data_IF_658492326412
#
_entry.id   IF_658492326412
#
_cell.length_a   1.000
_cell.length_b   1.000
_cell.length_c   1.000
_cell.angle_alpha   90.00
_cell.angle_beta   90.00
_cell.angle_gamma   90.00
#
_symmetry.space_group_name_H-M   'P 1'
#
loop_
_entity.id
_entity.type
_entity.pdbx_description
1 polymer ?
#
# COMPACT_ATOMS: atom_id res chain seq x y z
N UNK A 1 2.01 -4.98 14.61
CA UNK A 1 2.80 -4.18 14.66
C UNK A 1 2.65 -3.38 16.49
N UNK A 2 4.54 -3.16 16.23
CA UNK A 2 4.40 -2.31 17.47
C UNK A 2 3.33 -1.03 17.72
N UNK A 3 4.18 -0.30 16.50
CA UNK A 3 2.70 0.94 16.78
C UNK A 3 1.77 0.29 16.64
N UNK A 4 0.90 -0.50 15.99
CA UNK A 4 -0.68 -1.06 16.61
C UNK A 4 -0.57 -1.20 17.97
N UNK A 5 0.10 -1.61 18.32
CA UNK A 5 0.13 -2.51 19.96
C UNK A 5 0.08 -0.98 20.89
N UNK A 6 0.61 -0.38 20.57
CA UNK A 6 0.96 1.22 21.08
C UNK A 6 -0.24 1.59 20.73
N UNK A 7 -1.69 1.56 19.91
CA UNK A 7 -2.14 2.37 19.59
C UNK A 7 -3.24 1.73 20.37
N UNK A 8 -3.60 0.62 20.36
CA UNK A 8 -4.33 -0.49 21.03
C UNK A 8 -4.41 -0.15 22.68
N UNK A 9 -3.33 0.23 22.98
CA UNK A 9 -3.30 -0.42 24.30
C UNK A 9 -3.65 1.27 25.07
N UNK A 10 -3.45 2.08 24.24
CA UNK A 10 -3.32 3.58 24.44
C UNK A 10 -5.16 3.69 24.79
N UNK A 11 -6.06 3.58 23.79
CA UNK A 11 -7.34 3.30 23.83
C UNK A 11 -7.70 1.95 24.50
N UNK A 12 -7.10 0.67 25.27
CA UNK A 12 -7.82 0.45 26.14
C UNK A 12 -7.86 0.91 27.63
N UNK A 13 -6.54 1.42 27.97
CA UNK A 13 -6.43 2.77 29.26
C UNK A 13 -7.59 3.64 29.10
N UNK A 14 -7.88 4.22 28.12
CA UNK A 14 -8.83 5.48 27.91
C UNK A 14 -10.29 5.41 28.01
N UNK A 15 -10.26 3.95 27.44
CA UNK A 15 -11.88 3.62 26.97
C UNK A 15 -12.76 2.84 27.99
N UNK A 16 -11.50 1.59 28.26
CA UNK A 16 -12.06 0.27 29.18
C UNK A 16 -12.64 -0.78 28.89
N UNK A 17 -12.49 -0.52 27.05
CA UNK A 17 -12.70 -1.78 26.45
C UNK A 17 -11.83 -2.32 25.89
N UNK A 18 -12.18 -3.84 24.90
CA UNK A 18 -11.23 -4.35 24.71
C UNK A 18 -11.13 -4.13 23.36
N UNK A 19 -9.77 -3.74 22.55
CA UNK A 19 -9.42 -3.53 21.35
C UNK A 19 -8.63 -4.37 20.27
N UNK A 20 -9.69 -4.89 19.59
CA UNK A 20 -9.10 -6.06 18.30
C UNK A 20 -7.88 -5.44 17.28
N UNK A 21 -7.24 -5.72 16.93
CA UNK A 21 -6.32 -5.65 16.23
C UNK A 21 -6.42 -6.17 14.84
N UNK A 22 -6.44 -5.44 13.10
CA UNK A 22 -6.41 -6.85 12.63
C UNK A 22 -5.09 -5.89 11.58
N UNK A 23 -4.04 -6.82 10.92
CA UNK A 23 -2.87 -6.78 11.33
C UNK A 23 -2.71 -6.96 9.53
N UNK A 24 -2.85 -5.87 8.41
CA UNK A 24 -2.89 -6.01 6.82
C UNK A 24 -1.09 -5.67 6.14
N UNK A 25 -0.45 -5.46 7.57
CA UNK A 25 1.02 -4.40 6.60
C UNK A 25 1.73 -5.61 6.10
N UNK A 26 2.41 -5.23 5.04
CA UNK A 26 3.36 -5.41 4.08
C UNK A 26 4.68 -4.79 3.93
N UNK A 27 5.82 -4.88 4.32
CA UNK A 27 6.85 -4.05 3.98
C UNK A 27 7.85 -3.73 2.48
N UNK A 28 7.73 -2.75 2.01
CA UNK A 28 8.81 -2.48 0.87
C UNK A 28 7.19 -2.34 -0.59
N UNK A 29 6.21 -1.60 0.12
CA UNK A 29 4.97 -1.37 -0.82
C UNK A 29 4.03 -0.06 -1.10
N UNK A 30 4.01 -0.10 -2.18
CA UNK A 30 3.20 1.03 -2.37
C UNK A 30 1.98 1.62 -2.19
N UNK A 31 1.46 2.82 -1.88
CA UNK A 31 0.23 2.76 -1.38
C UNK A 31 -1.12 2.24 -2.18
N UNK A 32 -0.27 2.56 -3.76
CA UNK A 32 -1.19 2.04 -4.85
C UNK A 32 -1.92 0.42 -4.92
N UNK A 33 -1.10 -0.37 -4.18
CA UNK A 33 -1.25 -1.97 -4.07
C UNK A 33 -2.48 -1.79 -3.01
N UNK A 34 -2.42 -0.82 -1.87
CA UNK A 34 -3.62 -1.35 -0.81
C UNK A 34 -4.89 -0.29 -1.26
N UNK A 35 -5.02 0.08 -2.56
CA UNK A 35 -6.03 0.94 -2.49
C UNK A 35 -6.95 0.34 -3.53
N UNK A 36 -8.54 0.21 -3.51
CA UNK A 36 -9.72 -0.52 -4.23
C UNK A 36 -9.35 0.03 -5.34
N UNK A 37 -9.48 -1.26 -6.89
CA UNK A 37 -9.36 -0.91 -8.17
C UNK A 37 -10.48 0.59 -8.74
N UNK A 38 -11.80 0.43 -8.01
CA UNK A 38 -12.47 1.55 -8.55
C UNK A 38 -12.41 2.70 -8.26
N UNK A 39 -11.55 3.46 -6.82
CA UNK A 39 -11.24 4.39 -6.03
C UNK A 39 -10.14 4.82 -6.79
N UNK A 40 -9.26 3.71 -7.69
CA UNK A 40 -7.84 4.65 -8.57
C UNK A 40 -8.56 5.01 -9.77
N UNK A 41 -9.31 4.05 -10.66
CA UNK A 41 -9.93 4.65 -11.55
C UNK A 41 -10.81 5.54 -11.95
N UNK A 42 -11.54 5.88 -10.59
CA UNK A 42 -12.40 6.97 -10.80
C UNK A 42 -11.49 8.24 -10.23
N UNK A 43 -10.61 8.31 -9.38
CA UNK A 43 -9.80 9.51 -9.24
C UNK A 43 -9.26 10.40 -10.18
N UNK A 44 -9.91 11.57 -10.30
CA UNK A 44 -9.46 12.35 -11.80
C UNK A 44 -7.71 12.70 -11.92
N UNK A 45 -7.16 12.47 -10.78
CA UNK A 45 -5.51 12.67 -10.93
C UNK A 45 -4.50 11.16 -10.78
N UNK A 46 -5.59 10.00 -10.78
CA UNK A 46 -4.47 9.03 -11.00
C UNK A 46 -4.61 7.87 -12.26
N UNK A 47 -4.91 8.58 -13.51
CA UNK A 47 -5.43 8.02 -14.71
C UNK A 47 -4.10 6.82 -15.09
N UNK A 48 -2.69 7.47 -14.89
CA UNK A 48 -1.80 6.44 -15.65
C UNK A 48 -2.02 5.26 -14.67
N UNK A 49 -1.98 5.62 -12.58
CA UNK A 49 -2.32 4.16 -12.55
C UNK A 49 -3.39 3.40 -12.82
N UNK A 50 -4.71 3.80 -13.18
CA UNK A 50 -5.30 3.17 -13.53
C UNK A 50 -5.12 2.81 -15.17
N UNK A 51 -4.42 2.91 -16.37
CA UNK A 51 -3.59 2.40 -17.02
C UNK A 51 -2.77 1.40 -16.92
N UNK A 52 -2.04 0.78 -15.45
CA UNK A 52 -1.02 0.21 -15.48
C UNK A 52 -2.22 -1.00 -14.71
N UNK A 53 -3.50 -0.43 -14.13
CA UNK A 53 -4.20 -1.74 -14.01
C UNK A 53 -4.80 -2.38 -15.12
N UNK A 54 -5.43 -1.43 -16.29
CA UNK A 54 -5.79 -2.37 -17.62
C UNK A 54 -5.00 -3.25 -18.27
N UNK A 55 -3.78 -2.45 -18.76
CA UNK A 55 -2.53 -3.21 -18.67
C UNK A 55 -2.53 -4.70 -18.18
N UNK A 56 -2.87 -4.74 -16.75
CA UNK A 56 -2.19 -5.86 -16.04
C UNK A 56 -3.16 -6.84 -16.16
N UNK A 57 -5.05 -6.23 -16.68
CA UNK A 57 -5.90 -7.14 -16.76
C UNK A 57 -5.89 -8.03 -18.08
N UNK A 58 -6.12 -9.10 -17.73
CA UNK A 58 -6.16 -10.04 -19.05
C UNK A 58 -7.16 -10.37 -20.07
N UNK A 59 -8.28 -9.49 -19.40
CA UNK A 59 -9.67 -9.10 -20.10
C UNK A 59 -9.46 -8.07 -21.32
N UNK A 60 -8.43 -7.37 -21.17
CA UNK A 60 -8.68 -5.90 -21.50
C UNK A 60 -7.19 -5.63 -22.66
N UNK A 61 -7.45 -4.49 -23.48
CA UNK A 61 -6.26 -4.35 -24.25
C UNK A 61 -5.00 -4.83 -24.46
N UNK A 62 -4.20 -3.89 -24.09
CA UNK A 62 -2.78 -4.77 -23.96
C UNK A 62 -2.46 -6.24 -22.92
N UNK A 63 -3.02 -5.49 -22.14
CA UNK A 63 -2.93 -6.93 -20.84
C UNK A 63 -3.80 -8.30 -21.67
N UNK A 64 -4.80 -8.58 -22.67
CA UNK A 64 -5.45 -9.39 -23.10
C UNK A 64 -3.78 -10.07 -24.10
N UNK A 65 -3.63 -9.21 -25.12
CA UNK A 65 -2.69 -9.63 -25.67
C UNK A 65 -1.41 -10.54 -25.01
N UNK A 66 -0.63 -9.57 -24.00
CA UNK A 66 0.21 -9.68 -23.22
C UNK A 66 -0.12 -11.54 -21.88
N UNK A 67 -1.17 -11.86 -21.95
CA UNK A 67 -2.05 -13.04 -20.95
C UNK A 67 -1.86 -13.90 -22.26
N UNK A 68 -2.24 -13.36 -23.56
CA UNK A 68 -2.59 -14.99 -25.07
C UNK A 68 -1.02 -15.32 -25.05
N UNK A 69 -0.27 -14.52 -24.89
CA UNK A 69 1.38 -15.11 -25.48
C UNK A 69 2.08 -15.77 -23.93
N UNK A 70 1.46 -14.83 -23.21
CA UNK A 70 1.98 -16.15 -21.99
C UNK A 70 1.23 -17.36 -21.60
N UNK A 71 0.20 -17.24 -21.90
CA UNK A 71 -0.39 -18.87 -21.84
C UNK A 71 0.17 -19.72 -23.27
N UNK A 72 0.76 -19.05 -23.87
CA UNK A 72 1.27 -20.02 -25.29
C UNK A 72 2.94 -20.48 -24.90
N UNK A 73 3.50 -19.20 -24.27
CA UNK A 73 4.69 -19.58 -23.54
C UNK A 73 4.90 -20.71 -22.52
N UNK A 74 3.82 -20.74 -21.90
CA UNK A 74 3.55 -21.62 -20.37
C UNK A 74 3.21 -23.43 -21.03
N UNK A 75 2.36 -22.94 -22.06
CA UNK A 75 1.74 -24.63 -22.65
C UNK A 75 3.11 -25.03 -23.30
N UNK A 76 3.77 -24.27 -23.80
CA UNK A 76 5.40 -24.30 -24.67
C UNK A 76 6.40 -25.02 -23.58
N UNK A 77 6.24 -24.44 -22.13
CA UNK A 77 7.24 -24.93 -21.19
C UNK A 77 6.39 -26.04 -20.73
N UNK A 78 5.54 -26.08 -20.73
CA UNK A 78 4.77 -27.34 -19.67
C UNK A 78 5.23 -28.72 -20.16
N UNK A 79 5.25 -29.07 -21.45
CA UNK A 79 5.77 -30.12 -22.81
C UNK A 79 7.08 -29.86 -22.51
N UNK A 80 7.71 -28.87 -22.51
CA UNK A 80 9.08 -28.92 -22.48
C UNK A 80 9.85 -29.03 -20.92
N UNK A 81 9.34 -28.55 -19.71
CA UNK A 81 9.27 -29.14 -18.70
C UNK A 81 9.37 -30.86 -18.42
N UNK A 82 8.25 -30.89 -19.15
CA UNK A 82 7.69 -32.25 -18.66
C UNK A 82 8.83 -33.45 -19.20
N UNK A 83 9.37 -33.60 -20.79
CA UNK A 83 10.12 -33.99 -21.49
C UNK A 83 11.53 -34.07 -20.66
N UNK A 84 12.27 -32.83 -19.83
CA UNK A 84 12.94 -33.05 -19.48
C UNK A 84 13.29 -33.14 -17.89
N UNK A 85 11.65 -33.67 -17.40
CA UNK A 85 11.70 -33.83 -16.02
C UNK A 85 11.85 -35.83 -16.66
N UNK A 86 11.31 -36.27 -17.01
CA UNK A 86 11.36 -37.48 -17.60
C UNK A 86 12.78 -38.18 -17.67
N UNK A 87 13.59 -37.10 -18.98
CA UNK A 87 14.87 -36.94 -18.65
C UNK A 87 15.99 -37.44 -17.69
N UNK A 88 15.34 -36.92 -16.78
CA UNK A 88 16.36 -36.59 -15.43
C UNK A 88 16.88 -35.21 -15.37
N UNK A 89 16.35 -34.74 -16.31
CA UNK A 89 17.26 -32.95 -16.79
C UNK A 89 16.54 -32.04 -15.69
N UNK A 90 17.38 -30.63 -15.91
CA UNK A 90 17.11 -29.74 -14.66
C UNK A 90 15.91 -28.83 -15.38
N UNK A 91 14.90 -28.84 -15.06
CA UNK A 91 13.62 -28.39 -15.74
C UNK A 91 13.80 -26.49 -16.29
N UNK A 92 13.78 -26.22 -17.49
CA UNK A 92 13.71 -24.70 -16.84
C UNK A 92 12.86 -24.03 -15.85
N UNK A 93 13.57 -22.79 -16.07
CA UNK A 93 12.37 -21.57 -15.11
C UNK A 93 11.21 -21.54 -15.69
N UNK A 94 9.90 -21.36 -15.15
CA UNK A 94 8.58 -21.06 -15.77
C UNK A 94 8.90 -19.54 -16.35
N UNK A 95 7.80 -19.23 -17.52
CA UNK A 95 7.12 -18.37 -17.68
C UNK A 95 6.86 -16.92 -16.92
N UNK A 96 7.51 -15.94 -16.77
CA UNK A 96 6.57 -14.97 -15.54
C UNK A 96 5.59 -14.93 -15.98
N UNK A 97 4.37 -14.18 -15.26
CA UNK A 97 3.68 -13.22 -15.72
C UNK A 97 3.51 -12.12 -16.37
N UNK A 98 2.65 -11.55 -17.04
CA UNK A 98 2.87 -10.32 -18.15
C UNK A 98 3.08 -9.22 -16.89
N UNK A 99 4.11 -7.86 -17.29
CA UNK A 99 3.67 -6.39 -17.09
C UNK A 99 3.41 -6.70 -15.62
N UNK A 100 2.68 -5.89 -14.72
CA UNK A 100 2.22 -5.79 -13.38
C UNK A 100 1.63 -6.80 -12.96
N UNK A 101 1.01 -7.92 -13.48
CA UNK A 101 0.30 -8.77 -13.06
C UNK A 101 1.59 -9.58 -12.42
N UNK A 102 2.96 -9.69 -12.70
CA UNK A 102 4.13 -10.64 -12.61
C UNK A 102 4.51 -9.65 -11.24
N UNK A 103 3.93 -8.66 -11.24
CA UNK A 103 4.82 -7.26 -10.05
C UNK A 103 3.49 -8.14 -8.44
N UNK A 104 3.80 -8.71 -7.83
CA UNK A 104 3.44 -8.84 -6.82
C UNK A 104 2.74 -8.16 -6.12
N UNK A 105 3.22 -6.58 -5.99
CA UNK A 105 3.09 -5.63 -6.00
C UNK A 105 2.02 -4.51 -6.00
N UNK A 106 1.78 -4.52 -7.50
CA UNK A 106 1.04 -3.51 -8.40
C UNK A 106 -0.29 -3.17 -7.55
N UNK A 107 -0.83 -1.83 -8.53
CA UNK A 107 -1.98 -1.46 -7.93
C UNK A 107 -3.21 -2.49 -7.21
N UNK A 108 -4.07 -2.20 -6.57
CA UNK A 108 -5.10 -3.73 -5.90
C UNK A 108 -4.29 -4.78 -5.84
N UNK A 109 -3.65 -4.81 -5.66
CA UNK A 109 -3.11 -6.80 -5.18
C UNK A 109 -3.01 -6.68 -3.92
N UNK A 110 -2.82 -5.84 -3.09
CA UNK A 110 -3.04 -6.04 -1.46
C UNK A 110 -4.24 -5.70 -0.64
N UNK A 111 -5.01 -4.84 -1.53
CA UNK A 111 -6.65 -4.58 -1.47
C UNK A 111 -7.24 -6.03 -1.85
N UNK A 112 -7.06 -6.58 -2.94
CA UNK A 112 -7.74 -7.82 -3.73
C UNK A 112 -7.62 -8.89 -2.51
N UNK A 113 -5.97 -9.22 -2.37
CA UNK A 113 -5.56 -10.30 -1.32
C UNK A 113 -5.48 -10.18 0.35
N UNK A 114 -5.39 -9.02 0.69
CA UNK A 114 -5.00 -8.72 2.11
C UNK A 114 -6.45 -8.09 2.73
N UNK A 115 -7.54 -7.42 2.18
CA UNK A 115 -8.13 -6.26 2.36
C UNK A 115 -9.54 -6.72 1.94
N UNK A 116 -10.03 -6.55 0.70
CA UNK A 116 -11.13 -7.25 0.74
C UNK A 116 -11.55 -8.60 1.31
N UNK A 117 -10.67 -10.04 1.87
CA UNK A 117 -11.24 -10.56 2.43
C UNK A 117 -11.50 -10.73 3.48
N UNK A 118 -11.26 -9.24 4.27
CA UNK A 118 -11.58 -8.93 5.27
C UNK A 118 -13.11 -8.45 5.75
N UNK A 119 -13.77 -7.96 4.13
CA UNK A 119 -14.65 -7.18 4.21
C UNK A 119 -16.09 -7.90 4.16
N UNK A 120 -17.20 -7.92 4.93
CA UNK A 120 -17.64 -6.36 5.90
C UNK A 120 -17.11 -6.98 7.05
N UNK A 121 -16.17 -7.67 7.97
CA UNK A 121 -15.50 -7.57 9.20
C UNK A 121 -15.93 -6.05 9.55
N UNK A 122 -16.40 -6.18 11.19
CA UNK A 122 -16.69 -4.95 11.20
C UNK A 122 -15.42 -4.28 12.40
N UNK A 123 -15.60 -3.35 11.80
CA UNK A 123 -13.90 -2.20 12.02
C UNK A 123 -14.50 -0.96 12.67
N UNK A 124 -13.54 -0.11 13.97
CA UNK A 124 -13.94 1.18 14.33
C UNK A 124 -13.52 2.29 13.40
N UNK A 125 -12.45 1.55 12.68
CA UNK A 125 -11.45 2.69 11.91
C UNK A 125 -9.94 1.81 11.22
N UNK A 126 -8.88 2.76 10.68
CA UNK A 126 -8.01 2.43 10.04
C UNK A 126 -7.05 3.32 10.82
N UNK A 127 -5.50 2.74 11.13
CA UNK A 127 -4.47 3.01 11.25
C UNK A 127 -3.74 3.15 10.16
N UNK A 128 -2.72 4.00 9.49
CA UNK A 128 -2.08 3.65 8.50
C UNK A 128 -0.52 4.50 8.76
N UNK A 129 -0.12 3.39 8.19
CA UNK A 129 2.12 3.83 8.12
C UNK A 129 2.90 3.25 7.31
N UNK A 130 2.36 4.29 5.89
CA UNK A 130 3.55 4.25 4.78
C UNK A 130 3.98 5.12 3.99
N UNK A 131 4.87 4.97 3.15
CA UNK A 131 5.20 6.37 2.25
C UNK A 131 6.44 6.26 1.91
N UNK A 132 7.24 5.60 2.31
CA UNK A 132 8.75 5.06 1.82
C UNK A 132 9.14 5.09 0.56
N UNK A 133 8.11 3.87 0.26
CA UNK A 133 8.27 3.23 -1.19
C UNK A 133 7.45 4.33 -2.00
N UNK A 134 6.80 4.90 -1.48
CA UNK A 134 6.67 6.11 -3.09
C UNK A 134 7.11 7.10 -2.94
N UNK A 135 8.39 7.63 -2.38
CA UNK A 135 9.27 8.75 -1.88
C UNK A 135 9.30 9.86 -3.33
N UNK A 136 9.29 9.16 -4.12
CA UNK A 136 9.51 9.23 -5.68
C UNK A 136 8.09 10.25 -6.30
N UNK A 137 7.21 9.95 -5.23
CA UNK A 137 5.62 10.47 -6.16
C UNK A 137 5.73 12.23 -6.41
N UNK A 138 6.15 12.72 -4.95
CA UNK A 138 5.86 14.07 -5.18
C UNK A 138 4.09 14.18 -4.55
N UNK A 139 4.17 15.09 -5.31
CA UNK A 139 2.17 16.06 -4.71
C UNK A 139 1.07 14.66 -4.94
N UNK A 140 1.84 13.67 -6.12
CA UNK A 140 0.44 12.62 -6.59
C UNK A 140 -0.13 11.78 -5.28
N UNK A 141 0.96 11.90 -4.28
CA UNK A 141 0.71 11.00 -3.11
C UNK A 141 -0.59 11.45 -2.40
N UNK A 142 -0.70 12.63 -2.30
CA UNK A 142 -2.05 13.02 -1.81
C UNK A 142 -3.30 12.44 -2.52
N UNK A 143 -3.28 12.74 -3.48
CA UNK A 143 -4.43 11.87 -4.25
C UNK A 143 -4.19 10.73 -4.39
N UNK A 144 -3.52 9.74 -4.07
CA UNK A 144 -3.70 8.19 -3.32
C UNK A 144 -3.66 8.41 -2.23
N UNK A 145 -3.40 8.86 -1.21
CA UNK A 145 -3.99 9.11 0.25
C UNK A 145 -5.40 9.37 -0.28
N UNK A 146 -6.43 10.00 -0.88
CA UNK A 146 -7.40 10.67 -1.08
C UNK A 146 -8.48 9.29 -2.00
N UNK A 147 -7.86 8.34 -2.49
CA UNK A 147 -7.93 7.45 -3.24
C UNK A 147 -8.16 5.97 -2.22
N UNK A 148 -6.96 6.02 -1.30
CA UNK A 148 -7.24 4.58 -0.33
C UNK A 148 -7.68 4.75 0.90
N UNK A 149 -8.06 6.31 1.40
CA UNK A 149 -9.08 6.57 2.38
C UNK A 149 -10.56 6.02 1.86
N UNK A 150 -10.96 7.08 0.57
CA UNK A 150 -12.28 6.70 -0.06
C UNK A 150 -13.18 5.76 -0.32
N UNK A 151 -12.15 4.64 -1.32
CA UNK A 151 -11.97 3.30 -1.30
C UNK A 151 -11.93 2.56 -0.32
N UNK A 152 -11.67 2.51 0.93
CA UNK A 152 -11.76 1.58 1.82
C UNK A 152 -13.31 1.89 2.50
N UNK A 153 -13.08 3.13 2.72
CA UNK A 153 -14.92 3.68 3.22
C UNK A 153 -15.96 3.05 2.49
N UNK A 154 -16.02 3.35 1.15
CA UNK A 154 -16.80 2.73 0.08
C UNK A 154 -16.63 1.27 0.33
N UNK A 155 -15.75 0.33 -0.20
CA UNK A 155 -15.73 -1.27 0.50
C UNK A 155 -16.08 -2.00 2.07
N UNK A 156 -16.15 -0.84 3.07
CA UNK A 156 -16.79 -1.28 4.23
C UNK A 156 -18.18 -0.15 4.23
N UNK A 157 -18.99 0.38 3.35
CA UNK A 157 -19.83 1.21 3.45
C UNK A 157 -19.93 1.53 5.05
N UNK A 158 -18.65 2.53 5.48
CA UNK A 158 -19.05 3.42 6.27
C UNK A 158 -17.75 4.71 5.95
N UNK A 159 -18.81 6.04 5.13
CA UNK A 159 -18.35 7.01 4.69
C UNK A 159 -17.52 7.58 6.22
N UNK A 160 -17.94 7.66 7.04
CA UNK A 160 -16.96 8.27 8.28
C UNK A 160 -16.09 7.36 9.08
N UNK A 161 -15.55 6.10 8.35
CA UNK A 161 -14.71 5.67 9.50
C UNK A 161 -13.40 6.57 9.29
N UNK A 162 -13.14 6.47 10.84
CA UNK A 162 -11.94 7.11 11.17
C UNK A 162 -10.92 6.18 10.53
N UNK A 163 -9.98 7.41 9.88
CA UNK A 163 -8.75 7.05 9.49
C UNK A 163 -7.50 7.75 9.76
N UNK A 164 -6.98 7.20 10.63
CA UNK A 164 -5.57 7.83 11.42
C UNK A 164 -4.16 7.47 10.56
N UNK A 165 -3.34 8.24 10.50
CA UNK A 165 -1.93 8.15 9.98
C UNK A 165 -0.96 8.59 10.68
N UNK A 166 0.49 8.14 10.54
CA UNK A 166 1.74 8.87 10.59
C UNK A 166 2.39 9.32 9.60
N UNK A 167 2.32 11.08 9.79
CA UNK A 167 3.58 11.53 8.93
C UNK A 167 4.76 10.76 8.62
N UNK A 168 5.30 10.51 7.53
CA UNK A 168 6.92 10.10 7.27
C UNK A 168 7.48 10.51 8.43
N UNK A 169 8.70 9.93 8.58
CA UNK A 169 9.76 10.56 9.74
C UNK A 169 10.47 11.10 9.04
N UNK A 170 11.50 12.35 9.58
CA UNK A 170 12.52 12.63 9.06
C UNK A 170 13.45 11.78 8.64
N UNK A 171 13.82 11.62 7.24
CA UNK A 171 15.14 10.80 6.73
C UNK A 171 15.50 11.68 5.27
N UNK A 172 16.94 11.39 4.87
CA UNK A 172 16.74 11.92 3.74
C UNK A 172 18.75 11.75 3.26
N UNK A 173 19.05 12.01 2.25
CA UNK A 173 20.39 13.02 1.83
C UNK A 173 20.65 14.47 2.33
N UNK A 174 21.82 15.25 2.65
CA UNK A 174 21.74 16.11 2.71
C UNK A 174 22.11 16.85 1.02
N UNK A 175 21.79 15.78 0.60
CA UNK A 175 21.88 16.62 -1.30
C UNK A 175 20.30 17.20 -1.58
N UNK A 176 20.22 18.53 -1.62
CA UNK A 176 19.45 19.76 -1.54
C UNK A 176 18.20 18.93 -2.72
N UNK A 177 18.58 17.99 -3.63
CA UNK A 177 17.99 17.61 -4.64
C UNK A 177 17.29 16.22 -4.88
N UNK A 178 17.46 15.89 -3.82
CA UNK A 178 16.74 14.46 -2.92
C UNK A 178 15.83 15.00 -1.50
N UNK A 179 14.73 15.79 -1.95
CA UNK A 179 13.65 16.02 -1.38
C UNK A 179 12.41 14.87 -1.09
N UNK A 180 12.50 13.70 -1.88
CA UNK A 180 11.42 12.89 -1.44
C UNK A 180 10.73 12.17 -0.55
N UNK A 181 11.33 12.11 0.85
CA UNK A 181 10.73 12.22 2.00
C UNK A 181 10.25 13.29 2.42
N UNK A 182 10.70 14.59 2.38
CA UNK A 182 9.73 15.73 2.39
C UNK A 182 8.60 16.55 1.39
N UNK A 183 8.97 15.73 0.26
CA UNK A 183 7.79 16.20 -0.49
C UNK A 183 6.33 15.02 -0.06
N UNK A 184 6.61 13.87 0.10
CA UNK A 184 5.55 12.46 0.98
C UNK A 184 5.27 13.28 1.89
N UNK A 185 5.88 14.22 3.05
CA UNK A 185 5.56 15.04 3.97
C UNK A 185 4.26 15.90 3.66
N UNK A 186 4.96 16.82 3.06
CA UNK A 186 3.95 17.69 2.37
C UNK A 186 3.06 16.94 1.76
N UNK A 187 2.78 15.90 1.00
CA UNK A 187 1.63 15.82 0.23
C UNK A 187 0.88 14.78 0.93
N UNK A 188 1.17 14.04 2.51
CA UNK A 188 0.64 13.76 3.45
C UNK A 188 -0.37 14.83 4.36
N UNK A 189 0.47 16.34 4.26
CA UNK A 189 -0.39 17.59 5.16
C UNK A 189 -1.41 18.15 4.02
N UNK A 190 -1.24 18.26 2.69
CA UNK A 190 -1.82 18.66 1.77
C UNK A 190 -3.50 17.65 1.92
N UNK A 191 -3.25 16.26 1.85
CA UNK A 191 -4.25 15.32 2.14
C UNK A 191 -4.88 15.82 3.49
N UNK A 192 -3.99 15.93 4.08
CA UNK A 192 -4.78 16.05 5.93
C UNK A 192 -5.60 17.54 5.97
N UNK A 193 -4.80 18.55 5.48
CA UNK A 193 -5.62 20.00 5.34
C UNK A 193 -7.19 19.80 4.13
N UNK A 194 -7.24 18.77 3.45
CA UNK A 194 -8.36 18.76 2.67
C UNK A 194 -9.28 18.12 3.39
N UNK A 195 -8.76 16.94 4.09
CA UNK A 195 -9.79 15.99 4.27
C UNK A 195 -9.92 15.85 5.77
N UNK A 196 -10.24 16.77 6.60
CA UNK A 196 -10.27 16.59 7.77
C UNK A 196 -11.00 15.79 8.76
N UNK A 197 -12.08 15.79 8.15
CA UNK A 197 -13.18 15.07 8.57
C UNK A 197 -13.03 13.45 8.89
N UNK A 198 -13.08 13.27 9.71
CA UNK A 198 -12.61 11.75 10.49
C UNK A 198 -11.25 11.30 9.94
N UNK A 199 -10.13 12.57 9.63
CA UNK A 199 -8.43 12.09 9.09
C UNK A 199 -8.04 12.75 10.02
N UNK A 200 -7.04 11.93 10.97
CA UNK A 200 -5.92 12.25 11.91
C UNK A 200 -4.58 12.08 11.28
N UNK A 201 -3.65 12.97 11.46
CA UNK A 201 -2.33 12.86 11.34
C UNK A 201 -1.80 12.96 12.23
N UNK A 202 -0.78 11.98 12.48
CA UNK A 202 0.21 12.22 13.57
C UNK A 202 2.13 12.70 13.11
N UNK A 203 2.56 13.48 13.88
CA UNK A 203 3.76 14.06 13.44
C UNK A 203 4.66 13.12 14.56
N UNK A 204 6.02 12.35 13.46
CA UNK A 204 6.85 11.99 14.27
C UNK A 204 8.28 12.13 14.04
N UNK A 205 8.36 13.33 13.17
CA UNK A 205 9.62 13.52 13.01
C UNK A 205 10.62 14.20 14.02
N UNK A 206 9.96 14.50 15.48
CA UNK A 206 10.53 14.95 16.60
C UNK A 206 11.02 13.65 17.57
N UNK A 207 10.60 12.02 17.06
CA UNK A 207 10.96 11.16 17.79
C UNK A 207 12.46 10.21 17.18
N UNK A 208 12.80 11.08 16.15
CA UNK A 208 14.03 10.37 15.38
C UNK A 208 15.19 10.94 15.42
N UNK A 209 15.39 11.47 17.11
CA UNK A 209 16.83 12.08 17.60
C UNK A 209 17.40 11.20 17.65
N UNK A 210 17.38 9.99 18.15
CA UNK A 210 18.03 9.12 18.70
C UNK A 210 19.74 8.31 17.75
N UNK A 211 19.34 8.28 16.35
CA UNK A 211 19.92 7.07 15.53
C UNK A 211 19.48 8.00 13.53
N UNK A 212 20.14 9.00 13.32
CA UNK A 212 19.91 9.89 12.09
C UNK A 212 20.05 8.99 10.87
N UNK A 213 20.40 7.71 11.20
CA UNK A 213 20.75 6.87 10.01
C UNK A 213 20.10 5.67 9.26
N UNK A 214 18.46 6.00 10.12
CA UNK A 214 17.81 4.63 9.61
C UNK A 214 16.18 5.18 9.35
N UNK A 215 15.64 4.60 7.87
CA UNK A 215 14.66 4.51 7.91
C UNK A 215 13.47 3.87 8.49
N UNK A 216 13.65 3.68 9.72
CA UNK A 216 13.30 3.00 10.80
C UNK A 216 13.91 3.03 11.83
N UNK A 217 13.15 3.76 12.82
CA UNK A 217 13.66 4.44 14.00
C UNK A 217 12.93 3.23 14.95
N UNK A 218 13.43 2.97 16.28
CA UNK A 218 13.36 1.89 17.03
C UNK A 218 12.20 2.41 18.12
N UNK A 219 11.72 3.22 17.93
CA UNK A 219 10.73 3.94 19.34
C UNK A 219 9.15 4.30 18.31
N UNK A 220 8.25 3.17 18.87
CA UNK A 220 7.47 2.87 18.12
C UNK A 220 5.81 2.80 19.52
N UNK A 221 6.40 3.37 20.35
CA UNK A 221 5.39 3.59 21.18
C UNK A 221 5.06 5.23 21.55
N UNK A 222 5.40 6.31 21.27
CA UNK A 222 5.13 7.15 21.09
C UNK A 222 4.05 7.79 19.92
N UNK A 223 4.69 7.07 18.85
CA UNK A 223 3.90 7.46 17.47
C UNK A 223 2.47 6.42 17.74
N UNK A 224 2.60 5.34 17.98
CA UNK A 224 0.85 5.03 18.57
C UNK A 224 0.42 5.43 19.48
N UNK A 225 0.70 5.80 20.78
CA UNK A 225 0.31 6.58 21.47
C UNK A 225 -0.24 7.95 20.89
N UNK A 226 0.36 8.50 19.81
CA UNK A 226 -0.28 9.91 19.25
C UNK A 226 -1.27 9.83 17.92
N UNK A 227 -1.42 7.91 18.13
CA UNK A 227 -2.71 8.24 16.77
C UNK A 227 -4.04 8.13 17.86
#
# INVERSE_FOLDING_TARGET
>A
SALSLAFAHSLYEELDVPVGILLSAHSNTRIEAFTQRQAIEEHPHLEGDGDLIHDADPLLGQGRKAFAKYYEDLAAWQEEAGRISEAGGKVPQRPGLPGIAGMWRGPSQFFNGKIAPVIPYAIRGAIWCQGTSNSGDGRIYAARMAALVNGWRDAWNMPDMPFYFTQMQAYGSPDPNNVGFADIRQAQHLFFINNRENVGMVVQTDLNSARPQGIHYYEKLHPGMRL
#
